data_IF_519763411624
#
_entry.id   IF_519763411624
#
_cell.length_a   1.000
_cell.length_b   1.000
_cell.length_c   1.000
_cell.angle_alpha   90.00
_cell.angle_beta   90.00
_cell.angle_gamma   90.00
#
_symmetry.space_group_name_H-M   'P 1'
#
loop_
_entity.id
_entity.type
_entity.pdbx_description
1 polymer ?
#
# COMPACT_ATOMS: atom_id res chain seq x y z
N UNK A 1 -9.59 -0.62 10.00
CA UNK A 1 -8.92 -0.56 8.70
C UNK A 1 -7.72 -0.82 9.02
N UNK A 2 -6.54 -0.36 10.25
CA UNK A 2 -5.57 -0.62 10.54
C UNK A 2 -5.58 -2.16 10.78
N UNK A 3 -6.23 -3.17 11.24
CA UNK A 3 -6.34 -4.25 11.45
C UNK A 3 -6.39 -4.65 9.99
N UNK A 4 -7.23 -4.49 9.10
CA UNK A 4 -7.61 -5.18 7.66
C UNK A 4 -6.64 -4.94 6.57
N UNK A 5 -5.69 -3.75 6.99
CA UNK A 5 -4.61 -3.71 6.18
C UNK A 5 -2.93 -5.06 6.30
N UNK A 6 -2.79 -4.83 8.09
CA UNK A 6 -2.06 -5.99 8.22
C UNK A 6 -2.24 -7.49 7.94
N UNK A 7 -4.08 -7.59 8.22
CA UNK A 7 -4.07 -8.93 7.62
C UNK A 7 -4.04 -9.15 6.25
N UNK A 8 -4.57 -8.42 5.63
CA UNK A 8 -4.42 -8.09 3.92
C UNK A 8 -2.67 -8.27 3.55
N UNK A 9 -1.68 -7.29 3.97
CA UNK A 9 -1.10 -6.66 3.18
C UNK A 9 0.47 -7.56 3.83
N UNK A 10 0.46 -8.65 5.04
CA UNK A 10 1.15 -9.10 5.41
C UNK A 10 2.05 -10.14 4.31
N UNK A 11 1.07 -10.60 4.36
CA UNK A 11 1.30 -11.50 2.62
C UNK A 11 2.60 -11.12 1.92
N UNK A 12 2.27 -9.86 1.42
CA UNK A 12 3.32 -9.14 0.39
C UNK A 12 4.67 -9.12 0.71
N UNK A 13 4.77 -8.78 2.06
CA UNK A 13 6.39 -8.80 2.73
C UNK A 13 6.81 -10.30 3.29
N UNK A 14 6.09 -10.62 3.80
CA UNK A 14 6.22 -12.00 4.54
C UNK A 14 6.41 -13.47 3.61
N UNK A 15 5.24 -13.15 2.70
CA UNK A 15 5.02 -14.54 2.06
C UNK A 15 6.28 -15.18 1.65
N UNK A 16 7.21 -15.02 0.83
CA UNK A 16 8.46 -15.21 0.42
C UNK A 16 9.25 -16.51 2.02
N UNK A 17 9.46 -15.64 3.03
CA UNK A 17 10.33 -15.79 4.18
C UNK A 17 9.41 -17.39 4.70
N UNK A 18 7.97 -17.15 4.73
CA UNK A 18 7.37 -18.23 4.97
C UNK A 18 6.89 -19.24 3.85
N UNK A 19 7.11 -18.96 2.53
CA UNK A 19 6.77 -20.20 1.49
C UNK A 19 8.72 -20.76 1.51
N UNK A 20 9.52 -20.71 1.88
CA UNK A 20 10.67 -20.81 1.56
C UNK A 20 11.34 -21.61 3.06
N UNK A 21 10.20 -21.50 3.93
CA UNK A 21 10.04 -22.00 5.33
C UNK A 21 11.20 -21.71 6.36
N UNK A 22 12.29 -20.49 5.77
CA UNK A 22 12.81 -19.52 6.23
C UNK A 22 12.48 -19.03 7.95
N UNK A 23 11.28 -18.79 8.25
CA UNK A 23 10.70 -18.36 9.19
C UNK A 23 9.40 -18.93 8.97
N UNK A 24 8.74 -18.93 10.52
CA UNK A 24 7.28 -19.77 11.05
C UNK A 24 6.58 -18.44 11.03
N UNK A 25 5.20 -19.22 10.41
CA UNK A 25 4.09 -18.02 10.83
C UNK A 25 4.35 -17.11 12.34
N UNK A 26 4.07 -18.13 13.63
CA UNK A 26 4.52 -17.13 14.69
C UNK A 26 5.42 -16.62 15.02
N UNK A 27 6.59 -16.67 14.14
CA UNK A 27 7.95 -15.39 14.17
C UNK A 27 7.80 -14.10 12.99
N UNK A 28 7.07 -14.74 11.78
CA UNK A 28 6.62 -13.51 10.99
C UNK A 28 5.74 -12.50 12.13
N UNK A 29 4.58 -12.83 12.69
CA UNK A 29 3.29 -12.18 13.00
C UNK A 29 3.96 -11.11 14.17
N UNK A 30 5.15 -11.89 14.96
CA UNK A 30 5.67 -11.07 15.78
C UNK A 30 6.92 -10.06 15.05
N UNK A 31 7.52 -10.37 14.47
CA UNK A 31 8.50 -9.45 13.41
C UNK A 31 7.90 -8.59 12.50
N UNK A 32 6.69 -9.21 11.84
CA UNK A 32 6.32 -8.04 11.35
C UNK A 32 5.25 -7.30 12.08
N UNK A 33 5.04 -7.19 13.17
CA UNK A 33 3.74 -6.44 13.51
C UNK A 33 5.03 -5.39 14.65
N UNK A 34 6.14 -5.78 14.88
CA UNK A 34 7.08 -4.68 15.46
C UNK A 34 7.50 -3.87 14.17
N UNK A 35 8.38 -4.33 13.42
CA UNK A 35 8.30 -3.94 12.15
C UNK A 35 7.48 -2.50 11.05
N UNK A 36 6.25 -3.16 11.01
CA UNK A 36 5.35 -2.37 10.32
C UNK A 36 4.53 -1.20 11.29
N UNK A 37 4.81 -1.79 12.98
CA UNK A 37 4.02 -0.44 13.78
C UNK A 37 5.59 0.45 14.06
N UNK A 38 6.72 0.05 13.22
CA UNK A 38 8.08 0.75 13.87
C UNK A 38 7.64 1.90 12.15
N UNK A 39 7.76 1.09 11.07
CA UNK A 39 7.77 2.03 10.09
C UNK A 39 6.17 2.55 10.06
N UNK A 40 5.11 2.63 10.45
CA UNK A 40 4.10 3.18 10.47
C UNK A 40 4.88 5.02 11.48
N UNK A 41 5.05 4.54 12.51
CA UNK A 41 5.67 5.77 13.12
C UNK A 41 6.49 6.64 12.60
N UNK A 42 7.47 5.73 12.32
CA UNK A 42 8.77 6.76 11.67
C UNK A 42 8.41 7.01 10.63
N UNK A 43 7.80 6.82 9.40
CA UNK A 43 7.91 7.18 8.07
C UNK A 43 6.33 7.36 7.99
N UNK A 44 5.50 7.06 8.48
CA UNK A 44 3.82 6.64 8.04
C UNK A 44 3.22 8.11 7.49
N UNK A 45 3.73 9.44 8.34
CA UNK A 45 2.92 10.75 8.13
C UNK A 45 3.13 11.81 6.88
N UNK A 46 4.06 11.39 5.94
CA UNK A 46 3.90 11.89 4.69
C UNK A 46 2.94 11.08 3.72
N UNK A 47 2.64 9.57 4.10
CA UNK A 47 1.19 9.36 2.74
C UNK A 47 0.03 9.32 3.44
N UNK A 48 0.05 9.84 5.17
CA UNK A 48 -1.12 9.86 5.57
C UNK A 48 -1.42 11.50 5.48
N UNK A 49 -0.53 12.05 5.48
CA UNK A 49 -1.05 13.79 5.19
C UNK A 49 -1.47 13.78 3.47
N UNK A 50 -0.67 13.60 2.53
CA UNK A 50 -1.57 12.76 1.06
C UNK A 50 -2.63 12.51 0.87
N UNK A 51 -3.00 11.55 1.66
CA UNK A 51 -4.47 11.02 1.56
C UNK A 51 -5.79 11.87 2.16
N UNK A 52 -4.99 12.13 3.52
CA UNK A 52 -5.93 13.28 4.47
C UNK A 52 -6.13 14.61 3.37
N UNK A 53 -5.13 15.24 3.21
CA UNK A 53 -5.27 16.80 2.56
C UNK A 53 -4.86 16.59 0.89
N UNK A 54 -4.66 15.42 0.08
CA UNK A 54 -4.21 15.84 -1.09
C UNK A 54 -5.22 15.67 -2.16
N UNK A 55 -6.72 14.98 -1.47
CA UNK A 55 -7.40 15.03 -2.54
C UNK A 55 -8.55 15.81 -2.38
N UNK A 56 -9.28 15.70 -1.59
CA UNK A 56 -10.52 16.63 -0.97
C UNK A 56 -9.91 17.50 -0.52
N UNK A 57 -10.42 18.81 -0.56
CA UNK A 57 -9.52 20.19 -0.13
C UNK A 57 -10.33 20.46 1.10
N UNK A 58 -10.15 19.77 2.05
CA UNK A 58 -10.19 20.14 3.70
C UNK A 58 -10.40 21.34 4.25
N UNK A 59 -9.45 22.03 3.24
CA UNK A 59 -9.88 23.64 3.86
C UNK A 59 -11.16 24.62 3.67
N UNK A 60 -12.21 23.57 2.78
CA UNK A 60 -12.92 24.65 2.45
C UNK A 60 -14.04 23.93 2.55
N UNK A 61 -13.93 22.71 3.95
CA UNK A 61 -15.17 21.99 4.44
C UNK A 61 -15.09 22.32 6.12
N UNK A 62 -16.64 22.34 6.45
CA UNK A 62 -16.35 22.71 8.35
C UNK A 62 -16.16 21.47 8.60
N UNK A 63 -16.00 21.40 10.15
CA UNK A 63 -15.25 20.29 10.80
C UNK A 63 -15.89 18.98 10.63
N UNK A 64 -17.36 19.08 10.95
CA UNK A 64 -18.31 18.47 10.97
C UNK A 64 -18.56 17.58 9.11
N UNK A 65 -18.43 17.67 8.53
CA UNK A 65 -18.28 17.23 7.29
C UNK A 65 -16.75 16.39 6.67
N UNK A 66 -15.49 17.13 7.51
CA UNK A 66 -14.30 16.73 7.31
C UNK A 66 -14.36 15.06 8.00
N UNK A 67 -14.99 14.90 9.39
CA UNK A 67 -14.92 14.33 10.43
C UNK A 67 -16.42 12.98 9.38
N UNK A 68 -17.19 13.47 9.31
CA UNK A 68 -18.14 12.20 8.92
C UNK A 68 -17.14 11.69 7.07
N UNK A 69 -16.50 12.62 6.38
CA UNK A 69 -15.92 12.02 5.47
C UNK A 69 -14.42 11.43 6.00
N UNK A 70 -13.72 11.66 6.88
CA UNK A 70 -12.71 10.88 7.18
C UNK A 70 -13.27 9.35 7.36
N UNK A 71 -14.28 9.39 8.65
CA UNK A 71 -14.94 8.26 9.12
C UNK A 71 -15.88 7.11 8.17
N UNK A 72 -16.53 7.76 7.14
CA UNK A 72 -16.98 7.42 5.85
C UNK A 72 -15.94 6.52 5.27
N UNK A 73 -14.93 7.34 4.77
CA UNK A 73 -13.46 6.82 3.68
C UNK A 73 -13.18 5.68 4.26
N UNK A 74 -12.64 5.55 5.71
CA UNK A 74 -12.17 4.28 6.75
C UNK A 74 -12.85 3.14 7.06
N UNK A 75 -14.71 3.76 7.25
CA UNK A 75 -15.54 2.48 7.10
C UNK A 75 -15.36 1.92 5.68
N UNK A 76 -15.90 2.74 4.27
CA UNK A 76 -16.00 1.93 3.45
C UNK A 76 -14.59 1.29 3.21
N UNK A 77 -13.46 1.48 2.85
CA UNK A 77 -12.12 1.06 2.73
C UNK A 77 -11.96 -0.26 3.24
N UNK A 78 -12.01 0.25 4.84
CA UNK A 78 -12.41 -0.70 5.88
C UNK A 78 -13.36 -2.07 5.43
N UNK A 79 -14.35 -2.01 5.17
CA UNK A 79 -15.45 -2.87 4.84
C UNK A 79 -14.73 -3.97 3.59
N UNK A 80 -14.50 -2.82 2.29
CA UNK A 80 -13.90 -3.22 0.78
C UNK A 80 -12.53 -4.52 1.30
N UNK A 81 -11.55 -4.03 2.44
CA UNK A 81 -10.67 -4.90 2.44
C UNK A 81 -10.86 -6.07 3.20
N UNK A 82 -11.76 -6.29 4.47
CA UNK A 82 -11.98 -7.25 5.07
C UNK A 82 -13.24 -8.38 3.96
N UNK A 83 -13.40 -7.77 3.20
CA UNK A 83 -14.49 -8.79 2.22
C UNK A 83 -13.28 -9.15 1.59
N UNK A 84 -12.39 -8.66 0.93
CA UNK A 84 -11.56 -9.01 -0.18
C UNK A 84 -10.45 -10.30 0.50
N UNK A 85 -10.58 -9.58 2.08
CA UNK A 85 -9.80 -10.87 2.80
C UNK A 85 -10.19 -12.24 3.30
N UNK A 86 -11.15 -11.99 3.37
CA UNK A 86 -11.94 -13.02 3.55
C UNK A 86 -12.15 -13.90 2.25
N UNK A 87 -12.22 -13.67 1.33
CA UNK A 87 -12.39 -14.26 -0.22
C UNK A 87 -10.52 -14.68 -0.50
N UNK A 88 -9.90 -14.41 0.14
CA UNK A 88 -8.24 -14.48 0.26
C UNK A 88 -7.62 -13.67 -1.11
N UNK A 89 -8.64 -12.58 -1.61
CA UNK A 89 -8.10 -11.73 -2.47
C UNK A 89 -6.94 -10.81 -2.65
N UNK A 90 -5.80 -10.67 -2.43
CA UNK A 90 -5.08 -9.84 -2.25
C UNK A 90 -5.53 -8.26 -3.34
N UNK A 91 -5.66 -7.37 -2.29
CA UNK A 91 -6.24 -6.03 -2.93
C UNK A 91 -5.66 -5.07 -2.52
N UNK A 92 -5.69 -3.54 -3.26
CA UNK A 92 -4.59 -2.58 -2.97
C UNK A 92 -5.37 -1.90 -1.75
N UNK A 93 -4.88 -1.83 -0.42
CA UNK A 93 -5.36 -0.92 0.80
C UNK A 93 -5.09 0.53 0.18
N UNK A 94 -4.22 1.02 -0.34
CA UNK A 94 -4.04 2.73 -1.29
C UNK A 94 -4.82 2.90 -1.81
N UNK A 95 -5.53 1.81 -2.88
CA UNK A 95 -6.12 2.15 -3.68
C UNK A 95 -7.60 2.18 -3.44
N UNK A 96 -8.08 1.30 -2.58
CA UNK A 96 -9.05 1.01 -0.80
C UNK A 96 -9.66 2.58 -0.67
N UNK A 97 -8.36 3.30 0.21
CA UNK A 97 -8.77 4.29 0.31
C UNK A 97 -8.87 5.61 -0.30
N UNK A 98 -7.43 5.39 -1.12
CA UNK A 98 -8.09 7.00 -2.44
C UNK A 98 -8.97 6.73 -2.78
N UNK A 99 -9.44 6.08 -3.09
CA UNK A 99 -10.94 5.77 -3.92
C UNK A 99 -12.38 6.28 -2.66
N UNK A 100 -12.53 5.59 -1.70
CA UNK A 100 -13.03 6.32 -0.67
C UNK A 100 -12.96 7.37 -0.13
N UNK A 101 -11.93 8.35 -0.49
CA UNK A 101 -11.82 10.03 0.35
C UNK A 101 -11.99 10.24 -1.56
N UNK A 102 -11.86 10.31 -2.37
CA UNK A 102 -12.05 10.86 -3.75
C UNK A 102 -13.61 10.71 -3.99
N UNK A 103 -14.78 9.32 -3.58
CA UNK A 103 -15.35 8.85 -3.48
C UNK A 103 -16.65 10.01 -2.41
N UNK A 104 -16.31 10.04 -1.13
CA UNK A 104 -16.64 11.47 -0.51
C UNK A 104 -17.09 12.72 -0.87
N UNK A 105 -15.68 13.34 -1.92
CA UNK A 105 -15.31 14.28 -2.45
C UNK A 105 -16.27 14.48 -3.41
N UNK A 106 -16.84 13.48 -4.29
CA UNK A 106 -17.63 13.27 -5.52
C UNK A 106 -19.32 13.64 -4.68
N UNK A 107 -19.09 13.02 -3.38
CA UNK A 107 -20.75 12.72 -3.11
C UNK A 107 -21.32 14.07 -2.25
N UNK A 108 -19.70 15.39 -2.13
CA UNK A 108 -20.09 16.25 -1.58
C UNK A 108 -20.41 17.88 -2.69
N UNK A 109 -20.01 17.27 -3.88
CA UNK A 109 -19.98 17.83 -5.41
C UNK A 109 -21.71 17.83 -5.76
N UNK A 110 -21.99 16.46 -5.74
CA UNK A 110 -23.41 16.18 -5.93
C UNK A 110 -24.18 16.69 -5.08
N UNK A 111 -23.95 17.28 -3.65
CA UNK A 111 -24.45 17.63 -3.01
C UNK A 111 -24.41 19.23 -3.02
N UNK A 112 -23.99 19.90 -3.81
CA UNK A 112 -23.37 21.04 -4.24
C UNK A 112 -22.70 21.97 -3.36
N UNK A 113 -22.41 20.80 -2.14
CA UNK A 113 -21.31 21.73 -1.28
C UNK A 113 -19.48 22.34 -1.48
N UNK A 114 -19.38 21.56 -2.47
CA UNK A 114 -18.02 21.54 -3.66
C UNK A 114 -18.16 21.74 -4.78
N UNK A 115 -17.36 22.28 -5.67
CA UNK A 115 -17.14 22.04 -7.18
C UNK A 115 -16.31 21.29 -7.63
N UNK A 116 -16.60 20.49 -8.59
CA UNK A 116 -15.84 19.50 -9.10
C UNK A 116 -14.12 19.65 -9.70
N UNK A 117 -13.94 21.52 -9.85
CA UNK A 117 -12.44 22.01 -9.65
C UNK A 117 -12.63 22.33 -8.77
N UNK A 118 -12.97 21.95 -7.43
CA UNK A 118 -12.18 22.06 -6.30
C UNK A 118 -11.32 20.76 -5.73
N UNK A 119 -11.65 19.79 -6.27
CA UNK A 119 -11.28 18.47 -5.88
C UNK A 119 -9.50 18.63 -6.52
N UNK A 120 -8.38 17.93 -5.95
CA UNK A 120 -6.92 17.93 -6.24
C UNK A 120 -6.36 17.36 -7.20
N UNK A 121 -7.40 17.27 -8.68
CA UNK A 121 -6.94 16.49 -10.02
C UNK A 121 -5.44 16.03 -10.06
N UNK A 122 -4.71 17.37 -10.15
CA UNK A 122 -3.06 16.97 -10.47
C UNK A 122 -2.46 16.22 -9.08
N UNK A 123 -3.18 16.22 -7.69
CA UNK A 123 -2.49 15.10 -7.23
C UNK A 123 -3.17 13.87 -7.16
N UNK A 124 -4.28 13.48 -7.23
CA UNK A 124 -4.71 12.27 -7.76
C UNK A 124 -4.01 11.56 -9.15
N UNK A 125 -3.77 12.53 -10.20
CA UNK A 125 -3.18 12.43 -11.42
C UNK A 125 -1.21 11.49 -10.74
N UNK A 126 -0.68 12.37 -9.67
CA UNK A 126 0.32 11.90 -9.86
C UNK A 126 0.31 10.31 -8.79
N UNK A 127 -0.64 10.46 -7.71
CA UNK A 127 -1.21 9.41 -7.08
C UNK A 127 -1.42 8.07 -8.14
N UNK A 128 -2.11 8.16 -9.25
CA UNK A 128 -2.34 7.41 -10.09
C UNK A 128 -1.05 6.97 -11.06
N UNK A 129 -0.31 7.82 -11.70
CA UNK A 129 1.02 7.94 -11.74
C UNK A 129 2.10 6.81 -11.07
N UNK A 130 2.01 6.95 -10.26
CA UNK A 130 3.01 6.34 -8.77
C UNK A 130 2.31 4.71 -9.32
N UNK A 131 1.16 4.69 -9.03
CA UNK A 131 0.64 2.81 -8.99
C UNK A 131 1.16 2.10 -10.26
N UNK A 132 1.15 2.93 -11.64
CA UNK A 132 2.24 2.45 -12.95
C UNK A 132 3.23 2.64 -12.90
N UNK A 133 4.00 3.55 -12.35
CA UNK A 133 5.76 3.26 -12.42
C UNK A 133 6.25 2.68 -11.53
N UNK A 134 5.52 2.69 -10.22
CA UNK A 134 6.64 1.87 -8.35
C UNK A 134 6.18 -0.10 -9.03
N UNK A 135 4.84 -0.33 -9.84
CA UNK A 135 5.24 -1.88 -10.22
C UNK A 135 7.15 -2.21 -11.23
N UNK A 136 6.73 -1.20 -12.04
CA UNK A 136 8.00 -1.34 -13.48
C UNK A 136 9.12 -0.70 -12.59
N UNK A 137 9.17 -0.38 -11.87
CA UNK A 137 10.75 0.14 -10.82
C UNK A 137 11.02 -0.97 -10.47
N UNK A 138 9.87 -1.73 -9.29
CA UNK A 138 10.51 -2.92 -8.50
C UNK A 138 10.62 -3.93 -9.71
N UNK A 139 10.16 -4.27 -10.85
CA UNK A 139 10.09 -5.33 -11.89
C UNK A 139 12.02 -4.92 -12.52
N UNK A 140 12.38 -3.56 -12.35
CA UNK A 140 13.61 -3.21 -12.96
C UNK A 140 14.56 -3.61 -12.00
N UNK A 141 14.40 -3.46 -10.63
CA UNK A 141 15.62 -3.41 -9.52
C UNK A 141 15.16 -5.35 -9.11
N UNK A 142 14.26 -5.44 -9.11
CA UNK A 142 14.23 -6.80 -9.07
C UNK A 142 14.99 -7.91 -9.97
N UNK A 143 14.67 -7.44 -11.56
CA UNK A 143 15.72 -8.01 -12.18
C UNK A 143 17.38 -7.78 -12.25
N UNK A 144 17.83 -6.30 -12.15
CA UNK A 144 18.87 -6.23 -12.10
C UNK A 144 19.71 -6.70 -10.40
N UNK A 145 18.83 -7.03 -9.06
CA UNK A 145 19.44 -7.79 -8.21
C UNK A 145 19.43 -9.22 -8.47
N UNK A 146 18.64 -10.00 -9.29
CA UNK A 146 18.82 -11.04 -9.61
C UNK A 146 19.96 -11.52 -10.56
N UNK A 147 19.76 -10.47 -11.61
CA UNK A 147 21.53 -10.38 -12.41
C UNK A 147 22.62 -10.37 -11.97
N UNK A 148 22.54 -9.51 -11.10
CA UNK A 148 23.81 -9.43 -10.06
C UNK A 148 24.27 -11.04 -9.41
N UNK A 149 22.98 -11.45 -8.67
CA UNK A 149 23.43 -12.46 -7.94
C UNK A 149 23.81 -13.62 -8.89
N UNK A 150 23.11 -13.93 -9.60
CA UNK A 150 23.12 -15.40 -11.14
C UNK A 150 24.69 -14.64 -11.07
N UNK A 151 25.25 -13.64 -11.65
CA UNK A 151 26.59 -13.47 -12.69
C UNK A 151 28.12 -13.38 -11.56
N UNK A 152 27.11 -12.90 -10.53
CA UNK A 152 28.65 -12.83 -9.11
C UNK A 152 28.40 -14.17 -8.66
N UNK A 153 27.76 -14.95 -7.94
CA UNK A 153 27.77 -15.74 -6.94
C UNK A 153 27.44 -17.42 -7.63
N UNK A 154 26.14 -17.02 -8.39
CA UNK A 154 25.92 -18.51 -9.01
C UNK A 154 26.17 -19.66 -9.74
N UNK A 155 26.30 -18.32 -10.80
CA UNK A 155 27.47 -19.24 -11.98
C UNK A 155 28.95 -19.25 -11.52
N UNK A 156 29.40 -18.55 -10.78
CA UNK A 156 31.07 -18.88 -10.11
C UNK A 156 30.60 -19.95 -9.45
N UNK A 157 30.17 -20.00 -8.57
CA UNK A 157 29.95 -21.44 -7.59
C UNK A 157 29.64 -22.93 -8.10
N UNK A 158 28.96 -22.34 -9.59
CA UNK A 158 29.08 -23.71 -10.54
C UNK A 158 29.94 -23.76 -11.20
N UNK A 159 30.96 -22.97 -11.69
CA UNK A 159 32.00 -23.19 -12.15
C UNK A 159 33.08 -24.02 -10.93
N UNK A 160 33.18 -23.48 -9.89
CA UNK A 160 34.07 -24.05 -8.83
C UNK A 160 33.42 -25.67 -8.16
N UNK A 161 32.31 -25.93 -8.28
CA UNK A 161 31.67 -27.47 -8.28
C UNK A 161 31.75 -28.20 -9.02
N UNK A 162 32.38 -27.61 -10.65
CA UNK A 162 32.44 -28.40 -11.47
C UNK A 162 34.48 -28.85 -11.89
N UNK A 163 35.04 -27.91 -11.26
CA UNK A 163 36.38 -28.24 -11.19
C UNK A 163 36.53 -29.49 -9.93
N UNK A 164 35.92 -29.19 -9.12
CA UNK A 164 36.11 -30.26 -7.95
C UNK A 164 35.92 -31.84 -8.14
N UNK A 165 34.99 -32.10 -9.08
CA UNK A 165 34.51 -33.28 -9.45
C UNK A 165 35.52 -33.89 -10.71
#
# INVERSE_FOLDING_TARGET
MAWNIGANDLANAMGTSVGSKALTIKQVIVLAGILEFSGAVFFGKRVTTTVAKGIVPIELLDQHLITIGAFSSIIIAGLWITLATLYRLPVSTTHSIVGAVLGFGLALVLRGSLALSSIKWGTLLNIVASWIISPIAGAFFAFTIFFLIRRFILERAEEIGRVEK
#
